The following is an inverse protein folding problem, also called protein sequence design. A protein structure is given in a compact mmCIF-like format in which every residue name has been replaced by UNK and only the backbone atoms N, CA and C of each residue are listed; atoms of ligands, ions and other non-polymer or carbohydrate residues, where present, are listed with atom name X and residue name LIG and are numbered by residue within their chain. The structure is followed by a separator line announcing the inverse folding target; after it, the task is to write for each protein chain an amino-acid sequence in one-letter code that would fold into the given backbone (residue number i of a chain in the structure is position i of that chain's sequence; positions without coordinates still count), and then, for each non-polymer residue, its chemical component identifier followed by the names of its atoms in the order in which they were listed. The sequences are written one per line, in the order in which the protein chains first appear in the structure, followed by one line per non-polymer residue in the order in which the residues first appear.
data_IF_333546987763
#
_entry.id   IF_333546987763
#
_cell.length_a   1.000
_cell.length_b   1.000
_cell.length_c   1.000
_cell.angle_alpha   90.00
_cell.angle_beta   90.00
_cell.angle_gamma   90.00
#
_symmetry.space_group_name_H-M   'P 1'
#
loop_
_entity.id
_entity.type
_entity.pdbx_description
1 polymer ?
#
# COMPACT_ATOMS: atom_id res chain seq x y z
N UNK A 1 12.44 17.18 50.85
CA UNK A 1 11.66 18.13 49.99
C UNK A 1 13.02 18.31 49.27
N UNK A 2 12.74 17.53 47.81
CA UNK A 2 11.89 17.51 46.43
C UNK A 2 12.08 16.36 45.76
N UNK A 3 10.83 15.66 45.47
CA UNK A 3 10.87 14.37 44.57
C UNK A 3 11.23 14.99 42.96
N UNK A 4 11.60 14.35 42.33
CA UNK A 4 11.79 14.83 41.18
C UNK A 4 11.63 13.71 40.20
N UNK A 5 10.14 13.38 40.02
CA UNK A 5 9.66 12.34 39.56
C UNK A 5 9.73 12.83 37.68
N UNK A 6 10.54 12.28 36.67
CA UNK A 6 10.85 12.62 35.84
C UNK A 6 9.41 11.71 35.35
N UNK A 7 8.55 12.80 34.01
CA UNK A 7 7.68 11.85 33.43
C UNK A 7 8.24 10.59 32.53
N UNK A 8 7.62 9.70 33.07
CA UNK A 8 7.59 8.19 32.41
C UNK A 8 7.10 8.50 30.87
N UNK A 9 7.79 8.69 29.97
CA UNK A 9 7.22 8.77 28.39
C UNK A 9 6.50 7.15 28.26
N UNK A 10 5.25 7.41 28.53
CA UNK A 10 3.98 6.24 28.24
C UNK A 10 4.61 5.21 27.05
N UNK A 11 4.88 4.12 26.94
CA UNK A 11 5.04 3.61 25.80
C UNK A 11 3.64 3.03 25.95
N UNK A 12 2.85 3.24 25.00
CA UNK A 12 1.29 2.77 24.21
C UNK A 12 2.21 1.52 23.76
N UNK A 13 1.36 0.72 23.87
CA UNK A 13 1.37 -0.55 23.22
C UNK A 13 1.43 -0.57 21.59
N UNK A 14 1.99 -0.37 20.93
CA UNK A 14 2.50 0.22 19.33
C UNK A 14 1.31 -0.63 18.93
N UNK A 15 -0.15 -0.12 18.42
CA UNK A 15 -0.40 -0.37 17.57
C UNK A 15 -0.20 -1.37 16.49
N UNK A 16 -0.56 -2.59 16.17
CA UNK A 16 0.26 -3.26 14.60
C UNK A 16 0.25 -2.43 13.51
N UNK A 17 0.94 -1.96 12.95
CA UNK A 17 1.47 -1.05 11.95
C UNK A 17 0.34 -1.28 10.96
N UNK A 18 -0.09 0.02 10.50
CA UNK A 18 -1.59 -0.47 9.28
C UNK A 18 -0.90 -0.49 8.03
N UNK A 19 -1.49 -1.52 7.46
CA UNK A 19 -0.66 -1.63 5.79
C UNK A 19 -1.13 -0.89 5.00
N UNK A 20 -0.31 -0.80 3.91
CA UNK A 20 -0.21 0.48 3.09
C UNK A 20 0.03 -0.23 1.58
N UNK A 21 -1.39 0.54 1.12
CA UNK A 21 -1.46 0.55 -0.32
C UNK A 21 -1.32 1.62 -0.60
N UNK A 22 0.08 1.60 -1.99
CA UNK A 22 0.78 2.89 -2.89
C UNK A 22 -0.21 2.43 -4.14
N UNK A 23 -1.01 3.58 -4.40
CA UNK A 23 -1.15 3.92 -5.91
C UNK A 23 -1.05 4.90 -6.75
N UNK A 24 -0.50 4.07 -7.67
CA UNK A 24 0.13 5.45 -8.81
C UNK A 24 -0.17 5.54 -10.18
N UNK A 25 -0.86 6.50 -10.88
CA UNK A 25 -0.73 7.07 -12.08
C UNK A 25 -2.16 6.25 -12.48
N UNK A 26 -3.40 5.78 -11.31
CA UNK A 26 -4.46 5.37 -11.42
C UNK A 26 -5.59 6.68 -11.69
N UNK A 27 -6.73 6.79 -12.58
CA UNK A 27 -7.78 7.06 -12.67
C UNK A 27 -7.97 7.71 -11.17
N UNK A 28 -8.51 9.23 -10.91
CA UNK A 28 -9.12 9.48 -9.75
C UNK A 28 -10.60 9.27 -9.10
N UNK A 29 -11.00 8.61 -9.88
CA UNK A 29 -12.20 7.42 -9.18
C UNK A 29 -11.87 6.16 -8.67
N UNK A 30 -10.60 5.68 -9.12
CA UNK A 30 -10.59 4.41 -8.57
C UNK A 30 -9.52 4.84 -7.43
N UNK A 31 -9.18 5.90 -7.17
CA UNK A 31 -8.07 6.41 -6.32
C UNK A 31 -9.20 6.77 -4.96
N UNK A 32 -10.45 7.34 -5.21
CA UNK A 32 -11.08 7.41 -4.31
C UNK A 32 -11.92 6.32 -3.82
N UNK A 33 -12.67 5.54 -3.94
CA UNK A 33 -12.73 3.87 -3.90
C UNK A 33 -11.66 3.16 -2.95
N UNK A 34 -10.75 3.47 -3.35
CA UNK A 34 -9.60 2.63 -2.42
C UNK A 34 -9.63 3.19 -1.17
N UNK A 35 -9.45 4.65 -1.62
CA UNK A 35 -9.69 5.38 0.30
C UNK A 35 -10.89 4.82 1.04
N UNK A 36 -11.67 5.24 0.34
CA UNK A 36 -13.12 4.62 1.07
C UNK A 36 -12.89 3.14 1.48
N UNK A 37 -12.71 2.16 0.72
CA UNK A 37 -12.67 0.64 1.36
C UNK A 37 -11.22 0.72 2.54
N UNK A 38 -10.17 1.32 2.04
CA UNK A 38 -9.28 1.23 3.49
C UNK A 38 -9.72 1.78 4.38
N UNK A 39 -10.10 3.06 4.22
CA UNK A 39 -10.83 3.57 5.74
C UNK A 39 -11.58 2.53 6.05
N UNK A 40 -12.32 2.13 5.59
CA UNK A 40 -13.44 0.69 6.12
C UNK A 40 -12.74 -0.36 6.68
N UNK A 41 -11.42 -0.90 5.92
CA UNK A 41 -10.59 -1.98 6.49
C UNK A 41 -9.64 -1.99 7.01
N UNK A 42 -9.49 -0.12 7.76
CA UNK A 42 -8.29 0.25 8.50
C UNK A 42 -6.67 -0.64 7.58
N UNK A 43 -6.54 -0.21 6.51
CA UNK A 43 -5.53 -0.10 5.17
C UNK A 43 -5.40 1.49 4.92
N UNK A 44 -3.74 1.86 4.62
CA UNK A 44 -4.19 3.03 4.69
C UNK A 44 -3.57 3.23 3.17
N UNK A 45 -4.15 4.21 2.35
CA UNK A 45 -3.68 4.52 0.94
C UNK A 45 -2.86 5.90 0.67
N UNK A 46 -1.93 5.41 -0.49
CA UNK A 46 -1.22 6.32 -0.62
C UNK A 46 -1.40 6.93 -1.75
N UNK A 47 -1.77 7.63 -2.60
CA UNK A 47 -1.40 7.91 -4.05
C UNK A 47 0.09 8.44 -4.38
N UNK A 48 0.60 7.88 -5.34
CA UNK A 48 1.65 8.76 -5.77
C UNK A 48 2.17 8.77 -6.77
N UNK A 49 2.81 10.16 -7.70
CA UNK A 49 3.02 9.69 -9.03
C UNK A 49 4.70 9.00 -8.77
N UNK A 50 5.39 9.13 -10.42
CA UNK A 50 6.24 7.73 -10.42
C UNK A 50 7.34 8.67 -9.53
N UNK A 51 8.05 9.73 -9.48
CA UNK A 51 9.14 10.38 -8.84
C UNK A 51 9.32 9.71 -7.75
N UNK A 52 7.93 10.28 -6.94
CA UNK A 52 7.79 9.99 -5.42
C UNK A 52 7.45 8.46 -5.24
N UNK A 53 7.42 7.74 -6.51
CA UNK A 53 6.80 6.44 -6.19
C UNK A 53 8.38 5.75 -5.37
N UNK A 54 9.15 5.31 -5.73
CA UNK A 54 11.01 5.16 -5.30
C UNK A 54 11.20 5.61 -3.80
N UNK A 55 10.84 6.61 -3.01
CA UNK A 55 11.71 7.38 -1.76
C UNK A 55 10.29 6.87 -1.34
N UNK A 56 9.15 7.31 -1.64
CA UNK A 56 7.79 6.30 -0.07
C UNK A 56 8.11 5.00 -0.54
N UNK A 57 8.26 4.06 -1.28
CA UNK A 57 8.54 2.91 -1.23
C UNK A 57 9.70 2.47 -0.08
N UNK A 58 10.73 3.04 -0.30
CA UNK A 58 11.61 2.56 0.76
C UNK A 58 11.24 3.15 1.94
N UNK A 59 10.81 4.17 2.00
CA UNK A 59 10.66 4.26 3.98
C UNK A 59 9.08 4.20 4.44
N UNK A 60 8.17 3.58 3.64
CA UNK A 60 6.91 2.85 3.90
C UNK A 60 6.74 1.10 4.34
N UNK A 61 7.18 0.54 3.51
CA UNK A 61 7.57 -0.93 3.34
C UNK A 61 6.09 -1.54 3.07
N UNK A 62 5.22 -1.12 1.57
CA UNK A 62 4.30 -1.09 1.42
C UNK A 62 3.41 -2.38 0.72
N UNK A 63 2.07 -3.05 1.53
CA UNK A 63 1.80 -4.21 1.27
C UNK A 63 1.45 -4.60 -0.10
N UNK A 64 1.25 -3.59 -0.99
CA UNK A 64 0.71 -3.65 -2.31
C UNK A 64 1.13 -2.15 -3.30
N UNK A 65 1.41 -2.10 -4.24
CA UNK A 65 1.36 -1.35 -5.23
C UNK A 65 1.12 -1.31 -6.20
N UNK A 66 -0.29 -0.83 -6.36
CA UNK A 66 -1.33 -0.55 -7.62
C UNK A 66 -0.93 0.51 -8.91
N UNK A 67 -0.60 0.02 -9.71
CA UNK A 67 0.24 0.80 -11.05
C UNK A 67 -0.75 1.09 -12.19
N UNK A 68 -0.93 1.85 -12.64
CA UNK A 68 -2.00 1.59 -14.63
C UNK A 68 -1.31 1.03 -14.97
N UNK A 69 -1.74 0.14 -15.98
CA UNK A 69 -0.77 -0.66 -17.15
C UNK A 69 -0.29 0.64 -18.19
N UNK A 70 -0.17 1.18 -18.51
CA UNK A 70 0.16 2.53 -19.33
C UNK A 70 1.75 2.92 -18.41
N UNK A 71 1.48 3.16 -17.28
CA UNK A 71 2.48 4.05 -16.77
C UNK A 71 3.31 2.69 -16.20
N UNK A 72 3.46 1.61 -15.65
CA UNK A 72 3.77 0.10 -15.64
C UNK A 72 4.91 0.14 -17.73
N UNK A 73 4.26 0.24 -18.29
CA UNK A 73 5.27 -0.26 -19.46
C UNK A 73 6.01 0.72 -20.05
N UNK A 74 5.59 2.53 -19.25
CA UNK A 74 6.25 3.31 -19.87
C UNK A 74 8.14 3.28 -19.19
N UNK A 75 7.99 2.40 -17.72
CA UNK A 75 9.13 2.20 -17.46
C UNK A 75 9.20 1.39 -16.29
N UNK A 76 9.02 -0.05 -17.08
CA UNK A 76 8.86 -1.61 -16.44
C UNK A 76 10.26 -2.03 -16.12
N UNK A 77 11.22 -1.82 -15.81
CA UNK A 77 12.35 -1.87 -15.24
C UNK A 77 12.47 -1.29 -14.20
N UNK A 78 12.13 0.03 -13.89
CA UNK A 78 11.91 0.66 -12.60
C UNK A 78 10.98 0.44 -11.71
N UNK A 79 10.22 -0.07 -12.32
CA UNK A 79 8.74 -0.74 -11.27
C UNK A 79 9.41 -2.35 -10.93
N UNK A 80 10.26 -3.26 -11.42
CA UNK A 80 10.23 -4.40 -10.84
C UNK A 80 11.82 -4.18 -10.41
N UNK A 81 12.63 -3.07 -10.80
CA UNK A 81 13.82 -3.12 -9.71
C UNK A 81 13.28 -2.71 -8.34
N UNK A 82 12.00 -1.77 -8.26
CA UNK A 82 11.42 -1.12 -7.16
C UNK A 82 10.60 -2.65 -6.11
N UNK A 83 10.10 -3.34 -7.16
CA UNK A 83 9.46 -4.35 -6.56
C UNK A 83 10.19 -5.66 -6.31
N UNK A 84 11.82 -5.64 -6.49
CA UNK A 84 12.33 -6.84 -6.13
C UNK A 84 12.85 -6.02 -4.70
N UNK A 85 12.93 -4.64 -4.30
CA UNK A 85 13.65 -4.29 -2.95
C UNK A 85 12.54 -3.77 -2.03
N UNK A 86 11.56 -4.70 -2.25
CA UNK A 86 10.05 -4.56 -1.07
C UNK A 86 9.44 -5.86 -1.18
N UNK A 87 9.08 -5.78 -0.36
CA UNK A 87 7.83 -7.50 0.30
C UNK A 87 6.19 -6.97 -0.41
N UNK A 88 6.52 -5.33 -1.64
CA UNK A 88 4.79 -5.31 -1.57
C UNK A 88 4.68 -6.86 -2.84
N UNK A 89 3.48 -6.65 -2.86
CA UNK A 89 2.71 -7.17 -4.25
C UNK A 89 2.66 -5.87 -5.55
N UNK A 90 2.50 -6.11 -6.56
CA UNK A 90 2.86 -4.90 -8.06
C UNK A 90 1.23 -5.47 -8.23
N UNK A 91 0.65 -4.58 -8.49
CA UNK A 91 -0.93 -4.99 -9.69
C UNK A 91 -1.04 -3.86 -10.25
N UNK A 92 -1.42 -4.43 -11.86
CA UNK A 92 -1.09 -3.71 -12.93
C UNK A 92 -2.63 -3.62 -13.62
N UNK A 93 -2.83 -2.61 -13.21
CA UNK A 93 -4.27 -1.95 -13.87
C UNK A 93 -4.52 -1.50 -15.44
N UNK A 94 -5.33 -2.20 -15.66
CA UNK A 94 -5.58 -1.80 -17.38
C UNK A 94 -6.72 -0.88 -17.43
N UNK A 95 -6.54 -0.44 -18.40
CA UNK A 95 -7.84 1.17 -18.19
C UNK A 95 -8.91 0.76 -18.17
N UNK A 96 -9.45 -0.91 -19.19
CA UNK A 96 -10.74 -1.34 -19.11
C UNK A 96 -10.98 -1.89 -17.19
N UNK A 97 -9.87 -2.20 -16.64
CA UNK A 97 -10.32 -2.72 -15.74
C UNK A 97 -10.72 -1.06 -14.35
N UNK A 98 -10.00 -0.05 -14.90
CA UNK A 98 -10.03 1.06 -13.79
C UNK A 98 -11.64 1.50 -14.03
N UNK A 99 -12.30 1.58 -15.52
CA UNK A 99 -13.37 2.01 -15.65
C UNK A 99 -14.58 0.89 -15.62
N UNK A 100 -14.56 -0.24 -16.21
CA UNK A 100 -15.43 -0.77 -15.41
C UNK A 100 -15.75 -1.37 -14.39
N UNK A 101 -16.89 -0.76 -13.43
CA UNK A 101 -17.31 -1.09 -11.89
C UNK A 101 -16.45 -1.96 -11.11
N UNK A 102 -17.55 -3.06 -12.06
CA UNK A 102 -17.63 -4.19 -11.11
C UNK A 102 -16.25 -4.96 -11.37
N UNK A 103 -15.11 -5.03 -12.37
CA UNK A 103 -13.98 -5.37 -12.20
C UNK A 103 -13.27 -4.35 -11.17
N UNK A 104 -13.13 -3.36 -11.31
CA UNK A 104 -12.88 -2.40 -10.43
C UNK A 104 -12.96 -2.63 -8.82
N UNK A 105 -14.35 -2.83 -8.75
CA UNK A 105 -14.55 -3.15 -7.10
C UNK A 105 -13.69 -4.80 -6.76
N UNK A 106 -13.79 -5.81 -8.43
CA UNK A 106 -13.52 -6.84 -7.50
C UNK A 106 -11.97 -6.99 -7.03
N UNK A 107 -10.88 -5.94 -7.77
CA UNK A 107 -9.75 -5.53 -7.79
C UNK A 107 -9.61 -5.00 -6.66
N UNK A 108 -10.37 -3.86 -6.02
CA UNK A 108 -10.21 -3.61 -4.81
C UNK A 108 -10.43 -4.04 -3.63
N UNK A 109 -11.53 -5.18 -3.98
CA UNK A 109 -12.18 -5.74 -2.04
C UNK A 109 -10.91 -6.62 -2.07
N UNK A 110 -10.40 -7.36 -3.64
CA UNK A 110 -9.67 -8.54 -3.12
C UNK A 110 -8.47 -7.61 -2.65
N UNK A 111 -7.48 -6.47 -3.13
CA UNK A 111 -6.63 -6.04 -2.70
C UNK A 111 -6.40 -5.75 -0.87
N UNK A 112 -7.24 -4.94 -0.42
CA UNK A 112 -7.96 -4.48 0.57
C UNK A 112 -8.14 -5.92 2.02
N UNK A 113 -9.06 -6.65 1.21
CA UNK A 113 -9.54 -7.69 2.29
C UNK A 113 -8.38 -8.64 2.26
N UNK A 114 -7.21 -8.85 1.65
CA UNK A 114 -6.10 -9.31 1.52
C UNK A 114 -5.13 -8.85 2.74
N UNK A 115 -4.62 -7.34 2.14
CA UNK A 115 -4.12 -6.07 2.96
C UNK A 115 -4.98 -6.33 4.68
N UNK A 116 -5.14 -6.69 4.96
CA UNK A 116 -6.45 -6.19 6.26
C UNK A 116 -6.60 -7.28 6.93
N UNK A 117 -6.10 -8.53 6.03
CA UNK A 117 -6.22 -9.65 7.11
C UNK A 117 -4.85 -10.85 7.23
N UNK A 118 -3.29 -9.72 6.47
CA UNK A 118 -2.29 -9.97 6.75
C UNK A 118 -1.84 -9.99 8.17
N UNK A 119 -1.50 -10.71 8.83
CA UNK A 119 -1.47 -10.13 10.18
C UNK A 119 0.47 -9.72 10.17
N UNK A 120 0.14 -8.30 10.82
CA UNK A 120 2.02 -7.57 11.07
C UNK A 120 2.59 -8.50 11.28
N UNK A 121 3.10 -9.65 10.81
CA UNK A 121 4.29 -10.67 11.03
C UNK A 121 5.05 -10.32 9.72
N UNK A 122 6.16 -9.68 10.01
CA UNK A 122 7.52 -10.25 9.04
C UNK A 122 7.92 -11.55 8.67
N UNK A 123 8.33 -12.05 7.47
CA UNK A 123 8.60 -13.34 7.09
C UNK A 123 7.57 -13.65 6.50
N UNK A 124 7.26 -13.50 4.84
CA UNK A 124 6.45 -14.03 3.91
C UNK A 124 7.45 -15.59 4.02
N UNK A 125 6.69 -16.39 3.47
CA UNK A 125 7.49 -17.56 3.06
C UNK A 125 8.15 -17.71 1.78
N UNK A 126 8.99 -17.37 1.42
CA UNK A 126 9.93 -17.57 0.04
C UNK A 126 9.34 -18.96 -0.27
N UNK A 127 8.31 -19.16 -0.80
CA UNK A 127 8.34 -20.62 -1.19
C UNK A 127 9.21 -20.54 -3.15
N UNK A 128 10.16 -21.51 -2.33
CA UNK A 128 10.92 -22.08 -3.12
C UNK A 128 10.77 -22.84 -4.63
#
# INVERSE_FOLDING_TARGET
MEDGTKPRKAVVPSAPPIPLVIVAGCPAEFVAVCREVGARLGVAVRECDLRSLRPTIAASQPYAIVVAEELYRFDAESFDAVIRQAPASLVRLDRWEAGDDAARRLIIDAIFESAATEPSSGIRPILT
#
